data_IF_472474390017
#
_entry.id   IF_472474390017
#
_cell.length_a   1.000
_cell.length_b   1.000
_cell.length_c   1.000
_cell.angle_alpha   90.00
_cell.angle_beta   90.00
_cell.angle_gamma   90.00
#
_symmetry.space_group_name_H-M   'P 1'
#
loop_
_entity.id
_entity.type
_entity.pdbx_description
1 polymer ?
#
# COMPACT_ATOMS: atom_id res chain seq x y z
N UNK A 1 -22.91 -20.16 -11.31
CA UNK A 1 -22.30 -19.65 -10.42
C UNK A 1 -23.48 -19.82 -8.92
N UNK A 2 -22.54 -20.61 -8.01
CA UNK A 2 -23.51 -20.15 -6.76
C UNK A 2 -23.38 -18.94 -5.58
N UNK A 3 -24.28 -18.24 -5.36
CA UNK A 3 -23.78 -17.31 -4.68
C UNK A 3 -24.44 -17.51 -3.20
N UNK A 4 -23.38 -17.11 -2.14
CA UNK A 4 -23.97 -17.33 -0.59
C UNK A 4 -24.19 -15.87 -0.45
N UNK A 5 -25.27 -15.41 0.62
CA UNK A 5 -25.90 -14.20 0.47
C UNK A 5 -26.31 -14.54 2.23
N UNK A 6 -25.43 -13.37 2.91
CA UNK A 6 -25.38 -13.38 4.63
C UNK A 6 -25.10 -12.16 4.80
N UNK A 7 -25.93 -11.79 6.27
CA UNK A 7 -25.08 -10.64 7.09
C UNK A 7 -24.05 -10.08 7.42
N UNK A 8 -23.74 -11.65 8.25
CA UNK A 8 -23.03 -12.02 9.28
C UNK A 8 -22.54 -13.42 8.95
N UNK A 9 -21.23 -13.69 9.29
CA UNK A 9 -20.22 -14.55 9.45
C UNK A 9 -20.29 -14.70 10.96
N UNK A 10 -20.87 -15.98 11.41
CA UNK A 10 -20.59 -16.33 12.97
C UNK A 10 -19.88 -17.61 12.76
N UNK A 11 -19.38 -17.43 14.08
CA UNK A 11 -18.95 -19.39 14.31
C UNK A 11 -19.97 -19.97 14.82
N UNK A 12 -19.45 -21.09 15.19
CA UNK A 12 -20.87 -22.74 15.61
C UNK A 12 -21.34 -21.97 17.00
N UNK A 13 -20.88 -21.42 17.67
CA UNK A 13 -20.83 -20.93 19.16
C UNK A 13 -21.48 -20.06 19.46
N UNK A 14 -21.57 -19.18 18.28
CA UNK A 14 -22.41 -17.58 18.53
C UNK A 14 -21.62 -16.45 19.32
N UNK A 15 -20.30 -17.07 19.42
CA UNK A 15 -19.59 -16.14 20.28
C UNK A 15 -18.58 -14.96 19.49
N UNK A 16 -18.31 -15.65 18.62
CA UNK A 16 -17.82 -14.51 17.11
C UNK A 16 -18.54 -14.41 16.10
N UNK A 17 -18.70 -12.59 15.81
CA UNK A 17 -19.74 -12.74 14.44
C UNK A 17 -18.95 -11.65 14.10
N UNK A 18 -18.98 -11.44 12.67
CA UNK A 18 -18.44 -10.45 11.53
C UNK A 18 -19.40 -9.76 10.92
N UNK A 19 -20.03 -8.92 10.60
CA UNK A 19 -20.76 -8.27 9.41
C UNK A 19 -20.19 -8.26 8.39
N UNK A 20 -20.97 -8.67 7.06
CA UNK A 20 -20.15 -8.31 5.84
C UNK A 20 -19.70 -6.74 5.59
N UNK A 21 -20.13 -5.99 6.31
CA UNK A 21 -19.49 -4.44 6.26
C UNK A 21 -17.86 -4.50 7.03
N UNK A 22 -17.70 -4.95 8.63
CA UNK A 22 -16.54 -5.15 9.07
C UNK A 22 -15.86 -6.02 8.01
N UNK A 23 -15.97 -6.88 7.04
CA UNK A 23 -15.04 -8.03 6.62
C UNK A 23 -14.95 -6.94 5.41
N UNK A 24 -15.72 -6.49 4.68
CA UNK A 24 -15.73 -5.46 3.49
C UNK A 24 -14.17 -4.37 3.71
N UNK A 25 -15.06 -3.86 4.49
CA UNK A 25 -14.15 -2.57 4.92
C UNK A 25 -12.49 -3.36 5.69
N UNK A 26 -12.75 -4.04 6.59
CA UNK A 26 -11.04 -4.55 7.04
C UNK A 26 -10.41 -5.34 5.33
N UNK A 27 -10.88 -5.74 4.36
CA UNK A 27 -10.15 -6.50 3.71
C UNK A 27 -9.82 -5.24 2.87
N UNK A 28 -8.16 -5.53 2.78
CA UNK A 28 -7.62 -4.74 1.63
C UNK A 28 -8.34 -4.44 0.70
N UNK A 29 -8.03 -3.32 -0.17
CA UNK A 29 -8.28 -3.45 -1.91
C UNK A 29 -7.53 -3.16 -2.72
N UNK A 30 -6.45 -2.78 -2.67
CA UNK A 30 -5.23 -3.01 -3.72
C UNK A 30 -3.94 -3.22 -2.11
N UNK A 31 -2.92 -4.10 -2.69
CA UNK A 31 -2.14 -4.56 -1.92
C UNK A 31 -0.64 -4.66 -2.89
N UNK A 32 0.51 -4.46 -2.71
CA UNK A 32 1.94 -4.88 -3.73
C UNK A 32 2.96 -4.91 -2.81
N UNK A 33 3.59 -5.93 -2.85
CA UNK A 33 5.37 -6.13 -3.11
C UNK A 33 5.92 -6.35 -4.26
N UNK A 34 6.92 -4.97 -3.88
CA UNK A 34 7.64 -4.64 -5.33
C UNK A 34 9.16 -4.52 -5.02
N UNK A 35 10.32 -4.71 -5.33
CA UNK A 35 11.65 -4.40 -5.74
C UNK A 35 11.97 -2.86 -6.08
N UNK A 36 12.24 -1.82 -5.54
CA UNK A 36 12.62 -0.76 -6.04
C UNK A 36 14.30 -0.11 -6.23
N UNK A 37 14.92 -1.01 -6.01
CA UNK A 37 16.46 -0.99 -6.22
C UNK A 37 16.33 -1.39 -8.12
N UNK A 38 17.57 -0.45 -8.92
CA UNK A 38 17.70 -1.30 -10.42
C UNK A 38 16.63 -1.08 -10.53
N UNK A 39 16.06 -2.20 -11.60
CA UNK A 39 15.35 -2.24 -12.35
C UNK A 39 14.00 -2.37 -11.38
N UNK A 40 12.67 -1.46 -11.28
CA UNK A 40 11.32 -1.81 -10.61
C UNK A 40 10.68 -3.03 -10.97
N UNK A 41 10.21 -3.92 -10.22
CA UNK A 41 9.30 -5.22 -10.20
C UNK A 41 8.53 -5.43 -9.45
N UNK A 42 7.07 -6.11 -9.69
CA UNK A 42 6.23 -6.42 -8.75
C UNK A 42 6.23 -7.95 -8.66
N UNK A 43 6.91 -8.53 -8.06
CA UNK A 43 6.95 -9.55 -6.58
C UNK A 43 5.39 -10.18 -6.74
N UNK A 44 4.40 -9.72 -6.17
CA UNK A 44 2.89 -10.47 -5.90
C UNK A 44 2.36 -8.34 -5.63
N UNK A 45 0.65 -8.52 -6.10
CA UNK A 45 0.21 -7.65 -6.44
C UNK A 45 -1.22 -8.43 -6.28
N UNK A 46 -2.17 -7.51 -5.15
CA UNK A 46 -4.02 -7.53 -5.68
C UNK A 46 -4.17 -6.24 -6.15
N UNK A 47 -5.27 -5.78 -7.15
CA UNK A 47 -5.79 -4.65 -8.02
C UNK A 47 -4.47 -3.54 -8.34
N UNK A 48 -3.41 -4.17 -8.51
CA UNK A 48 -2.26 -3.42 -8.86
C UNK A 48 -1.95 -3.26 -10.16
N UNK A 49 -1.41 -2.89 -11.29
CA UNK A 49 -1.67 -3.37 -12.52
C UNK A 49 0.02 -2.66 -13.15
N UNK A 50 0.75 -1.39 -11.98
CA UNK A 50 1.89 -1.09 -12.13
C UNK A 50 2.44 -0.49 -11.30
N UNK A 51 4.00 -0.63 -11.07
CA UNK A 51 4.59 0.63 -10.31
C UNK A 51 5.21 1.70 -11.18
N UNK A 52 5.16 3.15 -11.47
CA UNK A 52 6.13 3.80 -11.94
C UNK A 52 7.01 4.25 -11.13
N UNK A 53 8.68 4.00 -11.62
CA UNK A 53 9.20 4.44 -10.86
C UNK A 53 9.43 6.32 -11.50
N UNK A 54 9.37 7.23 -10.51
CA UNK A 54 9.74 8.52 -10.27
C UNK A 54 10.53 9.08 -10.65
N UNK A 55 12.07 8.19 -9.84
CA UNK A 55 12.97 8.29 -9.58
C UNK A 55 13.50 7.66 -8.32
N UNK A 56 14.23 8.05 -7.73
CA UNK A 56 15.61 7.64 -6.50
C UNK A 56 14.06 7.65 -5.35
N UNK A 57 13.62 6.92 -4.51
CA UNK A 57 12.80 6.71 -3.73
C UNK A 57 11.63 7.42 -3.83
N UNK A 58 11.01 6.96 -5.10
CA UNK A 58 9.60 8.04 -5.50
C UNK A 58 9.03 7.03 -6.61
N UNK A 59 7.72 6.70 -6.06
CA UNK A 59 7.38 5.61 -6.80
C UNK A 59 5.51 6.28 -6.62
N UNK A 60 4.99 5.24 -7.83
CA UNK A 60 3.86 5.77 -8.07
C UNK A 60 3.39 3.75 -8.31
N UNK A 61 2.05 4.04 -7.26
CA UNK A 61 1.50 2.29 -7.33
C UNK A 61 0.17 2.86 -8.05
N UNK A 62 -0.30 2.03 -9.59
CA UNK A 62 -0.84 2.56 -10.20
C UNK A 62 -1.97 1.01 -10.22
N UNK A 63 -3.37 1.49 -9.92
CA UNK A 63 -4.62 0.09 -9.16
C UNK A 63 -5.07 -0.40 -11.14
N UNK A 64 -4.98 -1.37 -11.10
CA UNK A 64 -6.17 -2.26 -12.23
C UNK A 64 -7.44 -1.55 -11.94
N UNK A 65 -8.09 -1.36 -10.94
CA UNK A 65 -9.16 -1.19 -11.19
C UNK A 65 -9.65 0.32 -9.86
N UNK A 66 -10.31 1.24 -10.12
CA UNK A 66 -10.33 2.35 -9.48
C UNK A 66 -10.93 1.86 -8.16
N UNK A 67 -10.41 2.37 -6.55
CA UNK A 67 -10.88 2.84 -5.91
C UNK A 67 -12.25 3.74 -5.44
N UNK A 68 -13.13 3.51 -5.02
CA UNK A 68 -14.60 4.19 -4.71
C UNK A 68 -14.44 5.75 -4.60
N UNK A 69 -13.40 6.46 -3.55
CA UNK A 69 -12.83 7.52 -3.96
C UNK A 69 -11.44 7.49 -3.39
N UNK A 70 -10.50 8.65 -3.58
CA UNK A 70 -9.24 8.87 -2.75
C UNK A 70 -9.45 8.66 -1.06
N UNK A 71 -10.17 8.36 -0.42
CA UNK A 71 -10.20 8.34 1.32
C UNK A 71 -10.02 6.97 1.56
N UNK A 72 -9.08 6.81 1.41
CA UNK A 72 -8.71 5.57 1.93
C UNK A 72 -7.18 5.74 2.65
N UNK A 73 -6.86 4.38 4.01
CA UNK A 73 -5.63 4.22 5.01
C UNK A 73 -4.93 3.37 4.01
N UNK A 74 -3.57 3.91 3.95
CA UNK A 74 -2.25 3.45 3.46
C UNK A 74 -1.31 2.60 4.47
N UNK A 75 -1.11 1.46 4.42
CA UNK A 75 -0.08 0.71 5.15
C UNK A 75 1.56 0.80 4.76
N UNK A 76 2.61 0.83 4.78
CA UNK A 76 3.50 0.84 4.06
C UNK A 76 4.58 -0.24 5.09
N UNK A 77 5.41 -0.73 4.37
CA UNK A 77 6.12 -1.70 5.19
C UNK A 77 8.00 -2.09 3.67
N UNK A 78 9.06 -2.18 4.45
CA UNK A 78 10.01 -2.52 3.70
C UNK A 78 11.22 -2.86 4.22
N UNK A 79 12.07 -3.12 3.60
CA UNK A 79 13.26 -4.05 3.95
C UNK A 79 14.50 -2.76 3.27
N UNK A 80 15.31 -1.96 3.72
CA UNK A 80 16.14 -1.27 3.18
C UNK A 80 17.29 -2.30 3.43
N UNK A 81 17.80 -2.23 1.97
CA UNK A 81 19.65 -2.67 1.24
C UNK A 81 20.64 -2.25 1.88
N UNK A 82 21.14 -1.51 3.14
CA UNK A 82 22.27 -0.76 2.97
C UNK A 82 23.06 -1.18 3.76
N UNK A 83 22.53 -2.74 4.47
CA UNK A 83 23.04 -3.20 5.40
C UNK A 83 23.16 -2.22 7.50
N UNK A 84 22.47 -1.06 7.46
CA UNK A 84 22.39 -0.23 8.04
C UNK A 84 21.41 -1.36 9.48
N UNK A 85 21.91 -1.62 9.54
CA UNK A 85 20.96 -2.61 11.31
C UNK A 85 19.81 -2.10 11.51
N UNK A 86 19.02 -2.73 12.65
CA UNK A 86 17.74 -2.68 12.74
C UNK A 86 17.45 -0.76 13.44
N UNK A 87 18.05 0.15 13.31
CA UNK A 87 17.97 1.02 14.07
C UNK A 87 17.87 2.34 12.97
N UNK A 88 18.31 1.82 11.94
CA UNK A 88 17.43 3.25 10.80
C UNK A 88 16.02 2.99 10.16
N UNK A 89 15.31 3.27 10.81
CA UNK A 89 14.20 3.34 9.53
C UNK A 89 13.89 4.70 8.75
N UNK A 90 13.96 3.74 7.72
CA UNK A 90 13.45 4.99 7.04
C UNK A 90 12.12 5.40 6.85
N UNK A 91 11.84 6.37 6.43
CA UNK A 91 10.79 7.37 6.33
C UNK A 91 9.82 6.81 5.16
N UNK A 92 8.26 6.45 5.15
CA UNK A 92 7.92 6.17 3.82
C UNK A 92 6.87 7.34 4.20
N UNK A 93 6.45 8.22 3.32
CA UNK A 93 5.33 8.79 3.18
C UNK A 93 4.57 9.56 2.06
N UNK A 94 3.02 9.59 2.00
CA UNK A 94 2.62 9.72 1.02
C UNK A 94 3.15 11.55 0.38
N UNK A 95 3.17 11.30 -0.61
CA UNK A 95 3.47 12.83 -1.42
C UNK A 95 3.17 13.71 -1.58
N UNK A 96 3.15 14.92 -0.83
CA UNK A 96 2.09 16.40 -1.27
C UNK A 96 2.59 16.63 -2.41
N UNK A 97 1.90 17.36 -3.09
CA UNK A 97 1.86 18.34 -4.01
C UNK A 97 2.52 19.98 -3.39
N UNK A 98 3.07 20.83 -4.00
CA UNK A 98 3.77 22.14 -3.06
C UNK A 98 2.33 22.83 -2.82
N UNK A 99 1.08 22.39 -3.26
CA UNK A 99 0.28 23.39 -2.39
C UNK A 99 -0.41 22.28 -1.37
N UNK A 100 0.31 21.29 -0.89
CA UNK A 100 -0.60 20.61 0.27
C UNK A 100 -1.61 19.43 0.02
N UNK A 101 -1.46 19.56 -1.29
CA UNK A 101 -2.72 18.34 -1.97
C UNK A 101 -2.03 16.81 -1.72
N UNK A 102 -2.84 16.42 -1.11
CA UNK A 102 -2.47 14.61 -1.66
C UNK A 102 -2.30 14.22 -2.84
N UNK A 103 -0.94 13.26 -3.49
CA UNK A 103 -0.86 12.90 -4.47
C UNK A 103 -2.00 11.39 -5.09
N UNK A 104 -2.66 11.15 -4.19
CA UNK A 104 -2.94 9.68 -4.23
C UNK A 104 -4.69 10.71 -5.01
N UNK A 105 -5.56 9.36 -5.91
CA UNK A 105 -6.43 9.23 -6.63
C UNK A 105 -7.56 8.07 -6.38
N UNK A 106 -8.67 8.07 -6.68
CA UNK A 106 -9.00 6.64 -6.51
C UNK A 106 -8.36 5.50 -7.57
N UNK A 107 -7.41 6.24 -8.62
CA UNK A 107 -6.47 5.16 -9.33
C UNK A 107 -5.30 4.94 -9.28
N UNK A 108 -4.78 5.44 -7.87
CA UNK A 108 -3.03 5.80 -7.98
C UNK A 108 -2.87 6.08 -6.39
N UNK A 109 -1.48 6.12 -6.31
CA UNK A 109 -1.05 6.71 -5.05
C UNK A 109 0.24 6.43 -5.38
N UNK A 110 0.99 7.78 -5.08
CA UNK A 110 2.56 8.23 -5.30
C UNK A 110 2.89 8.44 -3.75
N UNK A 111 4.12 7.99 -3.32
CA UNK A 111 4.76 8.32 -2.28
C UNK A 111 6.26 8.38 -2.12
N UNK A 112 6.98 8.99 -1.32
CA UNK A 112 8.39 9.10 -0.98
C UNK A 112 8.69 8.02 0.03
N UNK A 113 9.94 7.63 -0.21
CA UNK A 113 10.69 6.87 0.64
C UNK A 113 12.31 7.30 1.13
N UNK A 114 12.56 7.66 2.52
CA UNK A 114 13.78 8.30 2.92
C UNK A 114 14.37 7.68 4.01
N UNK A 115 15.81 8.06 3.97
CA UNK A 115 16.64 7.64 5.06
C UNK A 115 16.11 7.52 6.59
N UNK A 116 16.50 7.42 7.33
CA UNK A 116 15.90 7.59 9.03
C UNK A 116 15.71 9.02 9.40
N UNK A 117 16.60 10.28 8.75
CA UNK A 117 16.74 11.75 9.37
C UNK A 117 15.75 12.58 8.16
N UNK A 118 15.14 11.46 7.18
CA UNK A 118 13.97 12.27 6.11
C UNK A 118 14.66 12.83 4.92
N UNK A 119 16.53 13.38 5.11
CA UNK A 119 17.12 13.99 4.23
C UNK A 119 17.54 13.54 2.84
N UNK A 120 17.63 12.35 2.50
CA UNK A 120 18.15 11.74 1.39
C UNK A 120 17.13 10.73 1.01
N UNK A 121 16.57 10.64 -0.18
CA UNK A 121 15.86 9.92 -1.00
C UNK A 121 16.57 8.52 -1.38
N UNK A 122 16.09 7.09 -1.18
CA UNK A 122 16.77 5.92 -1.35
C UNK A 122 15.53 4.74 -1.70
N UNK A 123 16.62 4.13 -2.97
CA UNK A 123 15.94 3.14 -2.95
C UNK A 123 15.88 1.54 -1.80
N UNK A 124 14.84 0.65 -2.10
CA UNK A 124 14.84 -0.25 -1.14
C UNK A 124 14.54 -1.84 -1.92
N UNK A 125 15.21 -2.47 -1.84
CA UNK A 125 14.73 -4.08 -1.78
C UNK A 125 13.48 -4.45 -2.27
N UNK A 126 12.96 -3.99 -1.09
CA UNK A 126 11.11 -4.56 -0.90
C UNK A 126 10.78 -3.56 -0.60
N UNK A 127 9.57 -3.27 -1.01
CA UNK A 127 8.14 -2.67 -0.46
C UNK A 127 7.14 -3.33 -0.39
N UNK A 128 6.15 -2.75 0.49
CA UNK A 128 5.31 -3.52 0.52
C UNK A 128 4.23 -2.24 1.02
N UNK A 129 3.18 -2.04 0.05
CA UNK A 129 2.05 -1.06 0.62
C UNK A 129 0.69 -1.83 0.49
N UNK A 130 -0.08 -1.41 1.40
CA UNK A 130 -1.43 -2.05 1.68
C UNK A 130 -2.62 -1.07 1.88
N UNK A 131 -3.75 -0.94 1.30
CA UNK A 131 -4.63 -0.08 1.07
C UNK A 131 -6.06 -0.62 1.71
N UNK A 132 -6.47 0.46 2.12
CA UNK A 132 -7.87 -0.18 3.02
C UNK A 132 -9.05 0.99 3.07
N UNK A 133 -10.02 0.87 2.71
CA UNK A 133 -11.12 1.70 2.06
C UNK A 133 -12.37 1.44 2.67
#
# INVERSE_FOLDING_TARGET
MSTLRCTNLQDTSGGNSLTTAQIYNGAAKAWVNFNGTSTVAIRAQFNVSSITDNGTGDYTVNFTSALADANYGVSFGGQRGDGAGFINFGQCCIQGTSNNTPSFTSSQIRFNVANSNGSTAIDWPVFCVSIFR
#
